data_IF_138039613594
#
_entry.id   IF_138039613594
#
_cell.length_a   1.000
_cell.length_b   1.000
_cell.length_c   1.000
_cell.angle_alpha   90.00
_cell.angle_beta   90.00
_cell.angle_gamma   90.00
#
_symmetry.space_group_name_H-M   'P 1'
#
loop_
_entity.id
_entity.type
_entity.pdbx_description
1 polymer ?
#
# COMPACT_ATOMS: atom_id res chain seq x y z
N UNK A 1 -3.34 -55.21 7.06
CA UNK A 1 -2.34 -54.51 6.81
C UNK A 1 -2.13 -54.14 5.75
N UNK A 2 -2.24 -52.52 5.58
CA UNK A 2 -1.74 -51.69 6.40
C UNK A 2 -3.01 -50.21 6.01
N UNK A 3 -3.51 -49.38 7.24
CA UNK A 3 -3.84 -48.44 6.65
C UNK A 3 -2.83 -47.37 7.32
N UNK A 4 -2.49 -46.51 6.57
CA UNK A 4 -1.05 -45.37 6.76
C UNK A 4 -1.10 -44.95 5.57
N UNK A 5 -1.38 -43.76 4.76
CA UNK A 5 -1.42 -42.28 5.49
C UNK A 5 -2.18 -41.50 4.39
N UNK A 6 -2.97 -40.48 4.52
CA UNK A 6 -3.13 -39.60 4.32
C UNK A 6 -4.28 -38.49 5.43
N UNK A 7 -3.35 -38.67 6.25
CA UNK A 7 -3.94 -37.24 7.39
C UNK A 7 -3.31 -36.21 6.72
N UNK A 8 -4.21 -35.10 6.78
CA UNK A 8 -3.97 -33.68 7.36
C UNK A 8 -3.05 -32.74 6.06
N UNK A 9 -2.81 -32.87 5.21
CA UNK A 9 -2.59 -31.39 3.87
C UNK A 9 -3.90 -30.70 4.33
N UNK A 10 -3.39 -29.80 5.49
CA UNK A 10 -4.32 -28.65 5.58
C UNK A 10 -4.49 -27.78 4.54
N UNK A 11 -5.48 -28.13 3.38
CA UNK A 11 -5.26 -27.20 2.27
C UNK A 11 -5.48 -25.90 2.14
N UNK A 12 -4.38 -25.12 2.11
CA UNK A 12 -4.44 -23.48 2.07
C UNK A 12 -5.34 -23.28 1.35
N UNK A 13 -6.48 -23.16 1.21
CA UNK A 13 -7.16 -22.35 0.66
C UNK A 13 -7.71 -21.14 0.53
N UNK A 14 -8.60 -20.35 -0.43
CA UNK A 14 -8.75 -19.31 -0.18
C UNK A 14 -9.37 -18.49 1.33
N UNK A 15 -10.52 -19.59 1.44
CA UNK A 15 -11.17 -19.26 2.76
C UNK A 15 -10.45 -19.43 3.98
N UNK A 16 -9.40 -20.59 4.40
CA UNK A 16 -8.08 -20.33 4.92
C UNK A 16 -7.47 -19.25 4.95
N UNK A 17 -6.67 -18.65 4.34
CA UNK A 17 -5.96 -17.42 4.20
C UNK A 17 -7.43 -16.39 4.50
N UNK A 18 -8.06 -15.97 3.95
CA UNK A 18 -9.38 -15.01 4.56
C UNK A 18 -9.29 -15.00 6.24
N UNK A 19 -9.87 -16.37 6.55
CA UNK A 19 -10.08 -16.24 7.66
C UNK A 19 -8.62 -16.02 8.87
N UNK A 20 -7.56 -16.45 7.99
CA UNK A 20 -5.71 -16.08 8.65
C UNK A 20 -5.94 -14.15 8.81
N UNK A 21 -6.28 -13.51 7.53
CA UNK A 21 -6.15 -12.50 7.47
C UNK A 21 -7.26 -11.72 8.59
N UNK A 22 -8.52 -12.18 8.23
CA UNK A 22 -9.23 -11.38 9.06
C UNK A 22 -9.04 -11.39 10.72
N UNK A 23 -9.01 -12.69 10.94
CA UNK A 23 -8.21 -12.73 12.44
C UNK A 23 -6.90 -11.68 12.95
N UNK A 24 -5.75 -11.78 11.88
CA UNK A 24 -4.71 -10.68 12.00
C UNK A 24 -5.14 -9.40 12.21
N UNK A 25 -5.89 -9.06 11.17
CA UNK A 25 -6.59 -7.36 11.37
C UNK A 25 -7.27 -7.35 12.57
N UNK A 26 -8.08 -7.94 13.06
CA UNK A 26 -8.72 -7.87 14.04
C UNK A 26 -8.00 -8.15 15.72
N UNK A 27 -7.26 -8.60 15.94
CA UNK A 27 -5.60 -8.92 16.42
C UNK A 27 -5.23 -7.44 16.69
N UNK A 28 -4.53 -6.38 15.41
CA UNK A 28 -4.06 -5.77 15.47
C UNK A 28 -5.03 -4.17 16.14
N UNK A 29 -5.71 -4.59 15.60
CA UNK A 29 -6.60 -3.68 16.37
C UNK A 29 -7.32 -3.73 18.03
N UNK A 30 -7.43 -4.87 17.71
CA UNK A 30 -7.23 -5.31 19.68
C UNK A 30 -6.12 -4.96 20.46
N UNK A 31 -4.99 -4.96 19.87
CA UNK A 31 -3.68 -4.53 20.05
C UNK A 31 -3.84 -2.86 20.30
N UNK A 32 -3.86 -2.48 19.50
CA UNK A 32 -4.19 -0.96 19.17
C UNK A 32 -5.02 -0.80 20.08
N UNK A 33 -5.91 -0.80 20.98
CA UNK A 33 -6.83 -0.81 21.32
C UNK A 33 -6.50 -0.46 23.02
N UNK A 34 -5.72 -1.65 23.08
CA UNK A 34 -5.18 -2.07 24.59
C UNK A 34 -3.96 -1.13 24.83
N UNK A 35 -3.24 -0.86 23.70
CA UNK A 35 -2.24 0.17 23.75
C UNK A 35 -2.37 1.46 24.56
N UNK A 36 -3.67 2.36 23.73
CA UNK A 36 -4.34 3.36 23.67
C UNK A 36 -4.84 3.55 25.23
N UNK A 37 -5.66 2.45 25.75
CA UNK A 37 -6.03 2.12 26.97
C UNK A 37 -5.23 2.33 28.06
N UNK A 38 -3.66 2.12 27.96
CA UNK A 38 -2.62 1.93 28.51
C UNK A 38 -2.05 3.60 28.47
N UNK A 39 -2.35 4.83 27.99
CA UNK A 39 -2.11 5.86 27.32
C UNK A 39 -0.66 5.50 26.34
N UNK A 40 -0.45 4.31 25.73
CA UNK A 40 0.17 4.24 24.64
C UNK A 40 -0.41 4.34 23.71
N UNK A 41 0.76 4.44 22.47
CA UNK A 41 0.85 4.35 21.12
C UNK A 41 1.11 2.97 20.34
N UNK A 42 0.66 1.73 19.58
CA UNK A 42 1.07 1.34 19.07
C UNK A 42 2.35 1.44 17.76
N UNK A 43 2.16 2.77 17.31
CA UNK A 43 3.07 3.30 16.51
C UNK A 43 3.83 1.54 15.11
N UNK A 44 2.36 1.53 14.60
CA UNK A 44 2.65 0.47 13.86
C UNK A 44 2.50 0.31 12.48
N UNK A 45 3.10 0.06 11.32
CA UNK A 45 2.38 0.75 9.94
C UNK A 45 2.05 -0.79 9.49
N UNK A 46 0.80 -0.85 9.08
CA UNK A 46 0.39 -2.50 8.17
C UNK A 46 0.36 -2.08 6.56
N UNK A 47 1.29 -3.06 6.04
CA UNK A 47 1.63 -3.13 4.86
C UNK A 47 0.51 -3.97 3.91
N UNK A 48 -0.09 -3.72 3.31
CA UNK A 48 -1.14 -5.00 2.38
C UNK A 48 -0.48 -4.76 1.10
N UNK A 49 0.14 -6.06 0.42
CA UNK A 49 0.45 -6.05 -0.82
C UNK A 49 -0.31 -6.61 -1.51
N UNK A 50 -0.56 -6.32 -3.09
CA UNK A 50 -1.82 -6.62 -4.03
C UNK A 50 -2.72 -6.72 -3.12
N UNK A 51 -3.43 -5.21 -2.56
CA UNK A 51 -4.64 -4.71 -1.58
C UNK A 51 -5.99 -4.62 -2.45
N UNK A 52 -5.78 -4.93 -4.08
CA UNK A 52 -7.02 -5.23 -4.44
C UNK A 52 -7.48 -6.32 -4.25
N UNK A 53 -6.76 -7.29 -4.27
CA UNK A 53 -7.37 -8.43 -3.77
C UNK A 53 -8.27 -8.50 -2.37
N UNK A 54 -7.78 -8.21 -1.56
CA UNK A 54 -8.54 -7.87 0.03
C UNK A 54 -9.54 -6.36 -0.14
N UNK A 55 -9.15 -5.71 -0.25
CA UNK A 55 -10.16 -4.21 -0.76
C UNK A 55 -10.79 -4.14 -1.87
N UNK A 56 -11.32 -5.12 -2.51
CA UNK A 56 -12.21 -4.89 -4.15
C UNK A 56 -12.88 -3.55 -4.02
N UNK A 57 -13.44 -2.82 -5.04
CA UNK A 57 -14.16 -2.46 -5.34
C UNK A 57 -15.52 -2.76 -5.54
N UNK A 58 -15.35 -3.78 -6.61
CA UNK A 58 -16.74 -4.84 -6.66
C UNK A 58 -17.19 -5.20 -5.70
N UNK A 59 -18.79 -5.31 -5.39
CA UNK A 59 -18.87 -6.18 -4.43
C UNK A 59 -18.44 -7.92 -4.63
N UNK A 60 -18.02 -8.73 -3.61
CA UNK A 60 -17.76 -10.39 -3.47
C UNK A 60 -19.10 -11.33 -3.06
N UNK A 61 -19.44 -12.17 -4.00
CA UNK A 61 -20.41 -12.99 -3.69
C UNK A 61 -20.27 -13.51 -2.84
N UNK A 62 -18.34 -13.89 -2.26
CA UNK A 62 -18.10 -14.27 -1.10
C UNK A 62 -18.33 -13.67 0.44
N UNK A 63 -18.90 -13.68 1.17
CA UNK A 63 -19.48 -13.15 2.62
C UNK A 63 -18.34 -12.60 3.47
N UNK A 64 -17.12 -13.34 3.51
CA UNK A 64 -16.12 -13.40 4.10
C UNK A 64 -14.89 -12.66 3.22
N UNK A 65 -15.12 -12.36 1.97
CA UNK A 65 -13.94 -11.37 1.35
C UNK A 65 -14.69 -10.05 1.63
N UNK A 66 -16.22 -9.78 2.05
CA UNK A 66 -17.06 -8.78 2.16
C UNK A 66 -16.39 -8.15 3.54
N UNK A 67 -16.49 -9.45 4.52
CA UNK A 67 -16.23 -8.47 5.87
C UNK A 67 -14.79 -8.51 5.88
N UNK A 68 -13.88 -9.18 5.16
CA UNK A 68 -12.37 -8.72 5.69
C UNK A 68 -12.32 -7.13 4.99
N UNK A 69 -12.76 -6.97 3.98
CA UNK A 69 -12.96 -5.67 3.29
C UNK A 69 -13.62 -4.28 4.24
N UNK A 70 -15.07 -4.89 4.98
CA UNK A 70 -15.43 -3.54 5.71
C UNK A 70 -15.07 -3.65 6.88
N UNK A 71 -13.88 -4.71 7.57
CA UNK A 71 -12.85 -4.29 8.33
C UNK A 71 -11.68 -3.41 8.09
N UNK A 72 -11.12 -3.68 7.00
CA UNK A 72 -9.78 -2.86 6.15
C UNK A 72 -10.11 -1.34 5.98
N UNK A 73 -11.52 -1.14 5.80
CA UNK A 73 -12.28 -0.22 5.76
C UNK A 73 -12.75 1.11 6.77
N UNK A 74 -13.23 -0.06 8.23
CA UNK A 74 -12.71 0.63 9.25
C UNK A 74 -11.87 0.97 9.76
N UNK A 75 -10.63 -0.05 10.12
CA UNK A 75 -9.58 0.21 10.29
C UNK A 75 -8.43 1.27 9.60
N UNK A 76 -8.69 1.62 8.37
CA UNK A 76 -7.75 2.81 7.78
C UNK A 76 -8.82 3.77 8.77
N UNK A 77 -10.12 3.74 8.87
CA UNK A 77 -10.69 5.30 8.96
C UNK A 77 -10.79 5.49 10.77
N UNK A 78 -10.73 4.85 11.55
CA UNK A 78 -10.70 4.51 13.34
C UNK A 78 -9.22 4.42 13.67
N UNK A 79 -8.43 3.42 13.59
CA UNK A 79 -6.79 3.46 14.02
C UNK A 79 -6.04 4.10 14.07
N UNK A 80 -6.09 5.86 13.59
CA UNK A 80 -5.25 6.56 12.99
C UNK A 80 -4.94 7.09 14.87
N UNK A 81 -5.46 7.27 15.70
CA UNK A 81 -5.82 8.14 16.75
C UNK A 81 -4.82 6.85 18.36
N UNK A 82 -4.90 5.26 17.05
CA UNK A 82 -4.04 4.54 17.93
C UNK A 82 -2.42 4.33 17.37
N UNK A 83 -2.27 5.23 16.75
CA UNK A 83 -1.18 5.33 16.01
C UNK A 83 -0.98 4.19 15.01
N UNK A 84 -1.93 3.85 14.39
CA UNK A 84 -2.17 2.37 13.51
C UNK A 84 -2.19 3.06 11.75
N UNK A 85 -1.07 3.46 11.07
CA UNK A 85 -1.19 3.54 9.93
C UNK A 85 -1.13 2.45 8.78
N UNK A 86 -1.79 2.50 8.14
CA UNK A 86 -1.79 1.64 6.49
C UNK A 86 -1.67 1.80 5.58
N UNK A 87 -0.96 0.93 4.82
CA UNK A 87 0.20 1.36 3.66
C UNK A 87 -0.67 0.13 2.67
N UNK A 88 -1.49 0.70 1.61
CA UNK A 88 -2.04 -0.49 0.69
C UNK A 88 -0.99 -0.09 -1.47
N UNK A 89 -0.71 -1.36 -1.30
CA UNK A 89 0.19 -1.42 -2.67
C UNK A 89 -0.94 -2.14 -3.40
N UNK A 90 -1.00 -1.42 -4.61
CA UNK A 90 -1.75 -2.25 -5.83
C UNK A 90 -1.14 -1.63 -6.59
N UNK A 91 -1.43 -2.41 -8.02
CA UNK A 91 -0.91 -2.36 -9.58
C UNK A 91 -2.12 -1.49 -10.31
N UNK A 92 -3.53 -1.75 -9.49
CA UNK A 92 -4.86 -0.79 -10.14
C UNK A 92 -5.66 -0.32 -9.00
N UNK A 93 -5.85 1.37 -9.00
CA UNK A 93 -6.08 2.13 -8.27
C UNK A 93 -7.69 2.21 -8.44
N UNK A 94 -8.21 1.43 -9.69
CA UNK A 94 -9.55 1.68 -10.30
C UNK A 94 -10.58 0.64 -9.43
N UNK A 95 -9.67 -0.41 -9.26
CA UNK A 95 -9.79 -1.51 -8.45
C UNK A 95 -10.10 -1.95 -6.72
N UNK A 96 -9.61 -0.72 -6.65
CA UNK A 96 -9.75 -0.59 -4.37
C UNK A 96 -10.71 0.27 -4.22
N UNK A 97 -11.38 -0.04 -2.97
CA UNK A 97 -12.62 -0.09 -2.93
C UNK A 97 -12.66 1.76 -2.31
N UNK A 98 -13.64 2.72 -2.75
CA UNK A 98 -13.26 3.85 -3.21
C UNK A 98 -13.43 4.20 -1.15
N UNK A 99 -13.76 3.97 -0.54
CA UNK A 99 -13.79 4.29 0.90
C UNK A 99 -12.50 4.60 1.42
N UNK A 100 -11.73 3.18 1.39
CA UNK A 100 -10.37 3.01 1.48
C UNK A 100 -9.35 4.33 0.83
N UNK A 101 -9.54 4.33 0.03
CA UNK A 101 -8.83 5.65 -1.03
C UNK A 101 -9.29 6.79 -0.85
N UNK A 102 -10.45 7.16 -0.10
CA UNK A 102 -10.61 8.06 0.53
C UNK A 102 -10.27 8.91 2.11
N UNK A 103 -9.88 7.80 2.93
CA UNK A 103 -9.02 7.79 3.87
C UNK A 103 -7.38 8.08 4.09
N UNK A 104 -7.12 7.94 2.77
CA UNK A 104 -5.55 7.34 2.17
C UNK A 104 -5.51 9.20 2.67
N UNK A 105 -4.08 9.90 3.20
CA UNK A 105 -3.70 11.11 2.85
C UNK A 105 -2.23 11.18 1.91
N UNK A 106 -1.71 10.02 1.26
CA UNK A 106 -0.77 9.80 1.01
C UNK A 106 -0.76 9.11 -0.27
N UNK A 107 -0.22 9.22 -1.06
CA UNK A 107 -0.18 8.42 -2.65
C UNK A 107 1.13 8.38 -3.06
N UNK A 108 1.75 7.17 -3.44
CA UNK A 108 3.03 6.92 -4.34
C UNK A 108 2.11 6.90 -5.52
N UNK A 109 2.43 6.80 -6.84
CA UNK A 109 2.26 6.26 -7.92
C UNK A 109 3.61 6.06 -9.39
N UNK A 110 3.95 5.03 -9.17
CA UNK A 110 5.09 4.81 -9.75
C UNK A 110 4.56 4.54 -11.44
N UNK A 111 5.46 4.18 -12.36
CA UNK A 111 5.19 3.69 -13.88
C UNK A 111 3.93 2.77 -13.93
N UNK A 112 3.42 2.61 -15.04
CA UNK A 112 2.27 2.31 -15.62
C UNK A 112 0.61 2.35 -15.52
N UNK A 113 0.20 3.60 -15.03
CA UNK A 113 -1.09 4.17 -14.86
C UNK A 113 -1.41 4.96 -16.09
N UNK A 114 -0.43 4.99 -16.97
CA UNK A 114 -1.05 6.38 -17.84
C UNK A 114 -1.65 6.42 -19.20
N UNK A 115 -2.58 5.14 -18.78
CA UNK A 115 -3.32 5.43 -19.97
C UNK A 115 -5.04 4.55 -19.32
N UNK A 116 -6.26 4.67 -20.07
CA UNK A 116 -7.23 3.81 -19.57
C UNK A 116 -8.20 4.31 -18.45
N UNK A 117 -8.71 3.67 -17.68
CA UNK A 117 -9.21 3.69 -16.27
C UNK A 117 -8.69 4.46 -15.59
N UNK A 118 -7.27 3.57 -15.62
CA UNK A 118 -6.51 3.68 -14.19
C UNK A 118 -5.74 5.47 -13.99
N UNK A 119 -5.30 6.09 -15.33
CA UNK A 119 -4.74 7.23 -15.63
C UNK A 119 -6.49 8.64 -15.59
N UNK A 120 -7.44 7.91 -15.68
CA UNK A 120 -8.83 8.91 -15.25
C UNK A 120 -8.72 8.59 -13.41
N UNK A 121 -8.81 8.15 -13.03
CA UNK A 121 -8.42 7.65 -11.34
C UNK A 121 -7.63 8.29 -11.19
N UNK A 122 -6.27 8.45 -11.50
CA UNK A 122 -4.87 9.36 -11.09
C UNK A 122 -5.26 10.58 -11.50
N UNK A 123 -5.72 10.89 -12.50
CA UNK A 123 -6.39 12.02 -12.54
C UNK A 123 -7.45 12.72 -11.60
N UNK A 124 -8.59 12.26 -11.67
CA UNK A 124 -9.37 12.62 -10.44
C UNK A 124 -8.32 12.73 -8.60
N UNK A 125 -7.96 12.10 -8.67
CA UNK A 125 -6.90 11.95 -7.48
C UNK A 125 -6.07 13.50 -7.13
N UNK A 126 -5.43 13.37 -8.41
CA UNK A 126 -4.70 14.56 -8.50
C UNK A 126 -5.45 15.64 -8.70
N UNK A 127 -6.81 16.41 -8.37
CA UNK A 127 -7.76 17.08 -8.45
C UNK A 127 -7.55 17.97 -10.52
N UNK A 128 -7.20 16.76 -11.67
CA UNK A 128 -7.09 17.85 -12.59
C UNK A 128 -5.95 18.78 -13.02
N UNK A 129 -5.10 18.71 -12.03
CA UNK A 129 -3.63 19.62 -12.78
C UNK A 129 -2.96 19.14 -13.38
N UNK A 130 -3.48 19.82 -14.95
CA UNK A 130 -2.91 19.41 -16.37
C UNK A 130 -1.30 19.00 -16.29
N UNK A 131 -0.59 19.93 -15.63
CA UNK A 131 0.47 19.78 -15.87
C UNK A 131 1.64 18.68 -14.93
N UNK A 132 0.73 18.38 -13.91
CA UNK A 132 1.55 17.27 -13.14
C UNK A 132 0.69 16.24 -14.09
N UNK A 133 0.14 15.87 -14.23
CA UNK A 133 -0.36 14.81 -15.22
C UNK A 133 0.51 14.55 -16.49
N UNK A 134 0.84 15.55 -17.29
CA UNK A 134 1.43 15.45 -18.27
C UNK A 134 3.32 15.34 -18.12
N UNK A 135 3.55 15.69 -16.69
CA UNK A 135 5.21 14.91 -16.54
C UNK A 135 4.96 13.82 -15.42
N UNK A 136 3.97 13.03 -15.37
CA UNK A 136 4.01 11.80 -14.63
C UNK A 136 3.83 11.06 -15.93
N UNK A 137 3.29 11.24 -17.00
CA UNK A 137 3.21 10.94 -18.61
C UNK A 137 4.70 10.12 -18.77
N UNK A 138 5.70 11.01 -18.59
CA UNK A 138 6.92 11.31 -18.81
C UNK A 138 7.64 10.01 -18.39
N UNK A 139 7.38 9.21 -17.67
CA UNK A 139 7.49 8.10 -16.62
C UNK A 139 8.09 6.91 -17.71
N UNK A 140 9.26 6.45 -17.72
CA UNK A 140 9.81 5.46 -18.18
C UNK A 140 9.06 4.49 -17.35
N UNK A 141 9.76 3.10 -18.63
CA UNK A 141 9.49 1.50 -17.92
C UNK A 141 10.38 1.41 -17.35
N UNK A 142 10.94 1.11 -15.88
CA UNK A 142 12.19 1.02 -15.25
C UNK A 142 13.07 -0.34 -16.17
N UNK A 143 11.81 -0.93 -16.63
CA UNK A 143 12.59 -2.49 -17.20
C UNK A 143 13.10 -2.26 -18.70
N UNK A 144 12.64 -0.79 -19.44
CA UNK A 144 13.44 -0.43 -20.55
C UNK A 144 15.02 -0.25 -20.87
N UNK A 145 15.88 -0.37 -19.25
CA UNK A 145 16.50 -0.27 -19.27
C UNK A 145 17.27 -1.61 -19.44
N UNK A 146 18.73 -1.66 -20.43
CA UNK A 146 19.45 -2.94 -20.87
C UNK A 146 19.95 -3.53 -19.16
N UNK A 147 20.77 -2.33 -18.76
CA UNK A 147 21.41 -2.50 -17.39
C UNK A 147 20.65 -2.40 -16.00
N UNK A 148 20.33 -2.91 -14.70
CA UNK A 148 19.79 -3.31 -13.91
C UNK A 148 19.84 -1.95 -13.15
N UNK A 149 21.85 -1.73 -12.94
CA UNK A 149 22.02 -1.40 -12.17
C UNK A 149 21.38 1.02 -13.10
N UNK A 150 21.35 0.63 -14.07
CA UNK A 150 20.72 1.93 -14.59
C UNK A 150 19.23 1.97 -14.90
N UNK A 151 18.59 1.39 -14.13
CA UNK A 151 16.95 1.62 -13.84
C UNK A 151 16.95 2.86 -12.99
N UNK A 152 15.93 3.44 -13.51
CA UNK A 152 15.20 4.52 -12.90
C UNK A 152 13.74 4.47 -12.55
N UNK A 153 13.32 4.36 -11.06
CA UNK A 153 11.98 3.77 -10.62
C UNK A 153 11.87 5.80 -10.47
N UNK A 154 10.46 6.29 -10.75
CA UNK A 154 10.70 7.44 -10.76
C UNK A 154 8.97 7.26 -9.98
N UNK A 155 8.83 8.30 -8.70
CA UNK A 155 7.62 8.44 -8.48
C UNK A 155 6.88 9.81 -8.32
N UNK A 156 5.60 9.92 -8.69
CA UNK A 156 4.59 11.43 -8.06
C UNK A 156 4.47 10.88 -6.97
N UNK A 157 4.42 12.02 -6.36
CA UNK A 157 3.56 11.70 -4.93
C UNK A 157 2.71 12.76 -4.58
N UNK A 158 1.37 12.43 -4.06
CA UNK A 158 0.62 13.19 -3.54
C UNK A 158 0.36 13.40 -1.56
N UNK A 159 -0.52 15.03 -1.03
CA UNK A 159 0.05 14.75 0.58
C UNK A 159 0.72 15.80 0.93
N UNK A 160 1.04 15.45 2.09
CA UNK A 160 1.71 15.98 3.11
C UNK A 160 2.85 15.09 3.80
N UNK A 161 3.78 14.72 2.30
CA UNK A 161 4.78 14.08 2.48
C UNK A 161 5.88 14.72 2.70
N UNK A 162 5.85 16.42 2.56
CA UNK A 162 7.31 16.96 2.58
C UNK A 162 6.65 18.44 3.32
N UNK A 163 7.23 18.98 3.92
CA UNK A 163 7.52 20.64 4.25
C UNK A 163 7.04 21.40 2.98
N UNK A 164 7.93 20.78 1.38
CA UNK A 164 7.35 21.11 0.34
C UNK A 164 6.17 21.11 -0.29
N UNK A 165 5.54 20.25 -0.21
CA UNK A 165 4.48 19.77 -0.61
C UNK A 165 3.03 20.61 0.06
N UNK A 166 3.46 21.33 0.56
CA UNK A 166 2.07 22.78 1.50
C UNK A 166 0.92 22.86 0.33
N UNK A 167 1.27 23.54 -1.43
CA UNK A 167 0.48 23.91 -2.22
C UNK A 167 -0.15 22.54 -2.63
N UNK A 168 -0.15 21.33 -2.19
CA UNK A 168 -0.87 20.51 -2.61
C UNK A 168 -0.53 20.18 -3.90
N UNK A 169 0.64 20.55 -4.17
CA UNK A 169 1.17 20.31 -5.33
C UNK A 169 1.58 19.19 -6.00
N UNK A 170 1.69 17.90 -6.82
CA UNK A 170 2.13 16.63 -6.57
C UNK A 170 4.33 17.34 -6.78
N UNK A 171 4.69 15.86 -5.69
CA UNK A 171 5.99 15.83 -5.79
C UNK A 171 6.23 15.16 -6.70
N UNK A 172 7.37 14.62 -7.61
CA UNK A 172 8.65 14.35 -8.66
C UNK A 172 9.56 13.84 -7.98
N UNK A 173 10.01 12.75 -7.91
CA UNK A 173 11.24 12.04 -7.85
C UNK A 173 12.01 10.51 -8.16
N UNK A 174 13.10 10.71 -8.56
CA UNK A 174 13.48 9.34 -8.59
C UNK A 174 14.52 8.63 -7.37
N UNK A 175 14.02 7.11 -7.11
CA UNK A 175 14.57 6.65 -5.59
C UNK A 175 15.50 5.89 -5.90
N UNK A 176 16.63 5.81 -5.46
CA UNK A 176 17.97 5.01 -5.11
C UNK A 176 17.20 3.63 -5.38
N UNK A 177 18.69 3.10 -6.33
CA UNK A 177 18.07 1.41 -6.32
C UNK A 177 18.98 0.23 -4.98
N UNK A 178 19.99 0.96 -4.36
CA UNK A 178 20.89 -0.10 -4.00
C UNK A 178 20.92 1.05 -2.76
N UNK A 179 20.69 0.38 -1.57
CA UNK A 179 20.89 1.14 -0.25
C UNK A 179 22.03 1.74 0.16
N UNK A 180 23.41 1.30 -0.09
CA UNK A 180 24.41 2.25 -0.33
C UNK A 180 24.68 3.53 -0.65
N UNK A 181 24.04 3.29 -2.29
CA UNK A 181 24.06 4.72 -2.90
C UNK A 181 23.43 5.59 -2.52
N UNK A 182 22.37 5.16 -1.27
CA UNK A 182 21.22 5.86 -0.88
C UNK A 182 22.20 6.33 0.11
N UNK A 183 22.66 5.71 1.40
CA UNK A 183 23.66 6.22 2.72
C UNK A 183 24.54 6.81 1.90
N UNK A 184 25.23 6.62 0.72
CA UNK A 184 26.61 7.47 0.29
C UNK A 184 25.86 8.28 -0.02
N UNK A 185 24.98 9.09 -1.34
CA UNK A 185 24.67 10.32 -0.91
C UNK A 185 23.67 10.99 -0.34
N UNK A 186 23.90 10.79 1.03
CA UNK A 186 23.03 11.45 1.77
C UNK A 186 24.04 11.86 3.41
N UNK A 187 25.47 11.38 2.48
CA UNK A 187 26.46 10.93 4.19
C UNK A 187 26.36 10.17 5.12
N UNK A 188 25.61 9.41 4.90
CA UNK A 188 24.79 8.43 6.18
C UNK A 188 25.93 7.09 6.11
N UNK A 189 25.71 6.46 7.31
CA UNK A 189 26.91 5.58 7.79
C UNK A 189 25.63 4.71 8.07
N UNK A 190 25.96 3.41 7.63
CA UNK A 190 25.42 2.32 8.00
C UNK A 190 26.02 1.72 9.12
N UNK A 191 24.09 1.40 10.24
CA UNK A 191 24.58 1.50 11.60
C UNK A 191 24.95 0.44 11.93
N UNK A 192 26.29 0.22 12.72
CA UNK A 192 27.32 -1.19 13.10
C UNK A 192 26.68 -2.18 13.87
N UNK A 193 24.97 -2.37 13.94
CA UNK A 193 24.45 -3.11 14.60
C UNK A 193 22.73 -3.45 13.72
N UNK A 194 23.24 -4.42 13.40
CA UNK A 194 21.97 -5.46 13.00
C UNK A 194 22.91 -6.40 11.47
#
# INVERSE_FOLDING_TARGET
>A
EQGTENQDKLYWNKTIQTLVIRRLLEGIRSAAENAYQDDRTLNTLVLIDEAHRLAQRERSDNEEEEAIRSVLIDAARTTRKYGVGWMFISQTLSSLHREIVEQLRIFFFGFGLGMGTEFRSLSELVGGRSNAIDLYRLFRDPHSSFDVESREYSFMTTGPVSPLSFAGTPLFFNVFNDVAEFLGANDLKPNPSN
#
